data_IF_645725207591
#
_entry.id   IF_645725207591
#
_cell.length_a   1.000
_cell.length_b   1.000
_cell.length_c   1.000
_cell.angle_alpha   90.00
_cell.angle_beta   90.00
_cell.angle_gamma   90.00
#
_symmetry.space_group_name_H-M   'P 1'
#
loop_
_entity.id
_entity.type
_entity.pdbx_description
1 polymer ?
#
# COMPACT_ATOMS: atom_id res chain seq x y z
N UNK A 1 -10.61 -20.99 13.87
CA UNK A 1 -10.75 -20.53 12.46
C UNK A 1 -11.67 -18.86 13.21
N UNK A 2 -11.19 -17.98 12.59
CA UNK A 2 -12.53 -16.66 12.98
C UNK A 2 -13.51 -16.70 11.97
N UNK A 3 -14.72 -16.58 13.15
CA UNK A 3 -15.89 -16.41 12.09
C UNK A 3 -16.05 -15.17 11.61
N UNK A 4 -16.79 -15.73 10.18
CA UNK A 4 -16.55 -14.36 8.89
C UNK A 4 -17.73 -13.06 9.77
N UNK A 5 -17.09 -11.50 9.57
CA UNK A 5 -18.40 -10.62 9.90
C UNK A 5 -19.14 -10.75 8.89
N UNK A 6 -20.31 -10.78 9.63
CA UNK A 6 -22.17 -10.19 8.35
C UNK A 6 -21.50 -9.01 7.62
N UNK A 7 -22.31 -9.09 6.46
CA UNK A 7 -22.21 -7.78 5.89
C UNK A 7 -23.03 -6.26 6.30
N UNK A 8 -23.93 -6.26 7.46
CA UNK A 8 -24.23 -5.10 8.11
C UNK A 8 -23.08 -5.17 8.74
N UNK A 9 -22.39 -5.58 8.92
CA UNK A 9 -20.87 -5.38 10.33
C UNK A 9 -20.25 -4.52 9.53
N UNK A 10 -19.93 -5.65 8.22
CA UNK A 10 -18.62 -4.34 7.42
C UNK A 10 -19.58 -3.10 7.03
N UNK A 11 -20.86 -3.13 6.93
CA UNK A 11 -20.94 -2.04 5.85
C UNK A 11 -20.94 -0.63 7.12
N UNK A 12 -21.27 -0.82 8.28
CA UNK A 12 -21.49 -0.27 9.97
C UNK A 12 -19.63 0.00 10.21
N UNK A 13 -18.81 -0.88 9.85
CA UNK A 13 -17.04 -0.79 9.69
C UNK A 13 -16.32 0.04 9.13
N UNK A 14 -16.96 0.20 7.71
CA UNK A 14 -16.32 0.80 6.77
C UNK A 14 -17.34 2.68 6.70
N UNK A 15 -18.84 2.95 7.23
CA UNK A 15 -18.91 3.92 7.49
C UNK A 15 -18.57 4.40 8.80
N UNK A 16 -17.91 3.79 9.72
CA UNK A 16 -17.16 4.34 11.03
C UNK A 16 -15.62 5.19 10.66
N UNK A 17 -15.12 3.80 9.52
CA UNK A 17 -13.60 4.59 8.89
C UNK A 17 -13.90 5.63 7.84
N UNK A 18 -14.89 6.21 7.14
CA UNK A 18 -15.24 6.74 6.27
C UNK A 18 -15.18 8.17 7.13
N UNK A 19 -16.32 8.36 8.30
CA UNK A 19 -16.62 9.53 9.35
C UNK A 19 -15.25 9.64 9.67
N UNK A 20 -14.68 9.06 10.61
CA UNK A 20 -13.24 9.04 10.98
C UNK A 20 -12.08 10.07 9.84
N UNK A 21 -12.17 9.23 8.82
CA UNK A 21 -11.31 10.07 7.73
C UNK A 21 -11.76 10.18 6.43
N UNK A 22 -12.60 10.93 5.72
CA UNK A 22 -13.14 10.87 4.35
C UNK A 22 -12.76 10.82 3.17
N UNK A 23 -11.14 11.57 3.66
CA UNK A 23 -10.16 10.90 2.68
C UNK A 23 -8.74 10.72 2.78
N UNK A 24 -8.84 9.66 3.10
CA UNK A 24 -7.40 8.69 3.53
C UNK A 24 -6.32 8.70 2.79
N UNK A 25 -5.08 9.28 2.44
CA UNK A 25 -4.14 9.36 1.80
C UNK A 25 -2.84 8.15 1.84
N UNK A 26 -1.71 7.90 1.40
CA UNK A 26 -0.61 7.29 1.06
C UNK A 26 -0.03 8.16 2.34
N UNK A 27 1.33 7.78 3.00
CA UNK A 27 2.02 8.47 3.66
C UNK A 27 3.20 8.62 2.96
N UNK A 28 3.15 8.08 1.42
CA UNK A 28 4.42 8.14 0.56
C UNK A 28 4.17 9.76 -0.40
N UNK A 29 5.10 10.58 -0.54
CA UNK A 29 5.43 11.68 -0.76
C UNK A 29 5.52 11.46 -2.48
N UNK A 30 4.46 11.86 -3.46
CA UNK A 30 4.43 11.87 -4.15
C UNK A 30 4.23 13.13 -5.30
N UNK A 31 4.14 13.62 -6.74
CA UNK A 31 3.50 14.51 -7.27
C UNK A 31 3.25 13.98 -8.54
N UNK A 32 3.97 13.05 -9.29
CA UNK A 32 3.50 12.56 -10.29
C UNK A 32 3.45 10.93 -10.45
N UNK A 33 2.84 10.07 -11.04
CA UNK A 33 2.33 8.70 -11.59
C UNK A 33 3.81 7.98 -11.18
N UNK A 34 4.55 8.61 -11.67
CA UNK A 34 6.07 7.76 -11.95
C UNK A 34 6.74 8.18 -10.24
N UNK A 35 6.65 9.11 -9.93
CA UNK A 35 7.52 9.75 -8.95
C UNK A 35 6.57 8.69 -7.58
N UNK A 36 5.24 8.41 -7.52
CA UNK A 36 4.53 7.68 -6.75
C UNK A 36 4.86 6.05 -7.21
N UNK A 37 5.08 5.50 -8.44
CA UNK A 37 5.99 3.76 -8.74
C UNK A 37 7.52 3.72 -8.26
N UNK A 38 8.22 4.86 -8.30
CA UNK A 38 9.46 4.54 -7.83
C UNK A 38 9.39 4.81 -6.63
N UNK A 39 8.70 5.78 -5.54
CA UNK A 39 8.25 5.95 -4.13
C UNK A 39 7.69 4.46 -3.25
N UNK A 40 6.73 3.36 -4.38
CA UNK A 40 6.25 2.54 -3.71
C UNK A 40 7.43 1.49 -3.96
N UNK A 41 8.15 1.29 -5.31
CA UNK A 41 9.29 0.12 -5.45
C UNK A 41 10.04 0.46 -4.42
N UNK A 42 10.67 1.64 -4.15
CA UNK A 42 11.51 2.03 -2.55
C UNK A 42 10.97 1.51 -1.50
N UNK A 43 9.90 1.85 -1.72
CA UNK A 43 9.33 1.10 -0.02
C UNK A 43 9.64 -0.33 0.11
N UNK A 44 9.53 -1.34 -0.88
CA UNK A 44 9.67 -2.79 -0.41
C UNK A 44 10.74 -3.12 0.45
N UNK A 45 10.55 -3.37 1.85
CA UNK A 45 11.42 -3.49 3.05
C UNK A 45 11.80 -2.40 3.93
N UNK A 46 10.78 -1.01 3.35
CA UNK A 46 11.70 0.22 3.95
C UNK A 46 10.36 0.97 4.69
N UNK A 47 10.58 1.87 5.29
CA UNK A 47 9.46 2.99 5.94
C UNK A 47 9.45 3.79 5.39
N UNK A 48 8.04 4.46 4.94
CA UNK A 48 7.86 5.27 4.51
C UNK A 48 8.18 6.81 4.70
N UNK A 49 8.91 6.46 6.01
CA UNK A 49 9.87 8.10 6.23
C UNK A 49 11.25 7.89 5.62
N UNK A 50 11.80 6.62 5.26
CA UNK A 50 13.07 6.62 5.33
C UNK A 50 13.08 7.07 3.50
N UNK A 51 11.77 6.25 2.77
CA UNK A 51 11.92 6.56 1.41
C UNK A 51 11.29 8.01 1.10
N UNK A 52 10.31 8.85 2.23
CA UNK A 52 10.59 10.32 1.80
C UNK A 52 11.85 11.32 1.99
N UNK A 53 12.32 10.65 2.77
CA UNK A 53 13.62 11.53 3.07
C UNK A 53 14.59 11.49 1.99
N UNK A 54 14.16 10.12 1.09
CA UNK A 54 15.30 9.83 0.19
C UNK A 54 15.12 10.59 -1.19
N UNK A 55 13.93 10.25 -1.55
CA UNK A 55 13.18 10.98 -2.62
C UNK A 55 12.58 12.43 -2.83
N UNK A 56 13.05 13.13 -1.42
CA UNK A 56 12.59 14.29 -1.39
C UNK A 56 14.18 15.26 -1.80
N UNK A 57 15.19 14.34 -2.20
CA UNK A 57 16.78 14.81 -2.44
C UNK A 57 16.49 14.32 -4.28
N UNK A 58 15.73 13.48 -4.19
CA UNK A 58 15.98 12.64 -5.65
C UNK A 58 14.83 13.24 -6.67
N UNK A 59 13.88 13.61 -6.26
CA UNK A 59 12.86 14.46 -7.34
C UNK A 59 12.89 15.78 -7.59
N UNK A 60 13.87 16.70 -6.77
CA UNK A 60 13.75 18.03 -7.54
C UNK A 60 14.93 17.64 -8.96
N UNK A 61 16.06 16.62 -8.76
CA UNK A 61 17.17 15.97 -9.92
C UNK A 61 16.75 15.43 -10.76
N UNK A 62 15.91 14.43 -10.25
CA UNK A 62 15.36 13.40 -11.50
C UNK A 62 14.06 12.62 -11.35
N UNK A 63 13.07 13.51 -11.73
CA UNK A 63 11.44 12.90 -11.21
C UNK A 63 10.69 12.18 -12.73
N UNK A 64 11.57 11.91 -13.85
CA UNK A 64 10.93 11.16 -14.62
C UNK A 64 12.27 10.11 -14.93
N UNK A 65 11.27 9.42 -15.97
CA UNK A 65 12.28 8.04 -16.15
C UNK A 65 13.16 8.44 -17.18
N UNK A 66 13.77 8.86 -17.61
CA UNK A 66 14.85 9.48 -18.86
C UNK A 66 15.34 10.01 -17.76
N UNK A 67 15.67 10.92 -16.55
CA UNK A 67 15.90 11.74 -15.84
C UNK A 67 17.01 10.80 -14.65
N UNK A 68 16.25 9.81 -14.70
CA UNK A 68 16.46 8.69 -13.71
C UNK A 68 17.63 7.61 -14.36
N UNK A 69 17.77 7.88 -15.50
CA UNK A 69 18.31 7.23 -16.64
C UNK A 69 19.62 7.70 -16.74
N UNK A 70 19.73 8.91 -17.16
CA UNK A 70 20.25 10.21 -17.14
C UNK A 70 21.73 9.95 -15.86
N UNK A 71 20.97 9.81 -14.70
CA UNK A 71 21.84 9.65 -13.18
C UNK A 71 22.91 8.43 -13.61
N UNK A 72 22.43 7.15 -13.71
CA UNK A 72 22.80 6.21 -13.89
C UNK A 72 22.80 5.25 -12.86
N UNK A 73 23.66 4.40 -12.54
CA UNK A 73 23.30 3.12 -11.48
C UNK A 73 23.71 4.21 -10.40
N UNK A 74 25.45 4.78 -10.55
CA UNK A 74 25.62 5.28 -9.49
C UNK A 74 25.39 6.70 -8.81
N UNK A 75 25.40 7.23 -9.87
CA UNK A 75 24.53 8.64 -9.49
C UNK A 75 22.83 8.19 -8.32
N UNK A 76 22.09 7.31 -8.98
CA UNK A 76 20.98 6.88 -8.57
C UNK A 76 20.95 6.35 -7.36
N UNK A 77 22.25 5.79 -6.79
CA UNK A 77 22.63 4.72 -5.53
C UNK A 77 23.10 6.03 -4.61
N UNK A 78 23.78 7.04 -5.02
CA UNK A 78 24.10 8.12 -4.28
C UNK A 78 22.93 8.71 -3.09
N UNK A 79 21.45 9.29 -4.01
CA UNK A 79 20.34 8.94 -3.55
C UNK A 79 19.34 8.42 -2.60
N UNK A 80 19.80 7.43 -2.60
CA UNK A 80 18.79 6.03 -1.95
C UNK A 80 19.66 5.15 -1.17
N UNK A 81 21.08 5.57 -1.19
CA UNK A 81 22.04 4.63 -0.17
C UNK A 81 21.10 4.19 1.11
N UNK A 82 20.84 5.31 1.66
CA UNK A 82 19.85 4.81 3.13
C UNK A 82 18.71 3.82 3.40
N UNK A 83 18.29 3.60 1.91
CA UNK A 83 16.95 2.50 1.96
C UNK A 83 18.03 1.43 1.79
N UNK A 84 17.33 0.44 2.59
CA UNK A 84 17.24 -0.89 2.41
C UNK A 84 17.56 -1.59 1.15
N UNK A 85 18.50 -2.65 0.73
CA UNK A 85 18.84 -2.73 -0.30
C UNK A 85 18.72 -1.92 -1.66
N UNK A 86 19.27 -0.92 -1.44
CA UNK A 86 19.31 -0.11 -2.59
C UNK A 86 20.10 -0.08 -3.93
N UNK A 87 21.21 -1.30 -3.59
CA UNK A 87 21.89 -1.29 -5.09
C UNK A 87 20.84 -2.25 -5.87
N UNK A 88 20.23 -3.08 -5.07
CA UNK A 88 18.91 -4.20 -6.04
C UNK A 88 18.11 -3.15 -6.49
N UNK A 89 17.63 -1.90 -5.43
CA UNK A 89 16.18 -1.36 -6.15
C UNK A 89 16.78 -0.66 -7.40
N UNK A 90 17.61 0.21 -7.15
CA UNK A 90 18.29 1.32 -8.07
C UNK A 90 18.79 0.50 -9.30
N UNK A 91 19.24 -0.99 -9.59
CA UNK A 91 18.52 -1.80 -11.08
C UNK A 91 17.75 -1.85 -11.30
N UNK A 92 16.75 -2.30 -10.89
CA UNK A 92 15.35 -2.64 -10.92
C UNK A 92 14.71 -1.44 -11.47
N UNK A 93 15.08 -0.04 -10.59
CA UNK A 93 14.03 0.97 -10.95
C UNK A 93 14.87 1.54 -12.14
N UNK A 94 16.12 1.45 -12.69
CA UNK A 94 16.84 1.67 -13.99
C UNK A 94 15.97 1.04 -15.33
N UNK A 95 16.09 -0.45 -14.93
CA UNK A 95 15.31 -1.08 -15.74
C UNK A 95 13.73 -0.90 -16.15
N UNK A 96 13.09 -0.70 -15.20
CA UNK A 96 11.31 -0.13 -15.27
C UNK A 96 11.64 1.00 -15.78
N UNK A 97 12.47 2.04 -15.84
CA UNK A 97 12.83 3.67 -16.85
C UNK A 97 12.60 3.09 -18.19
N UNK A 98 13.56 2.32 -18.13
CA UNK A 98 13.91 1.60 -19.89
C UNK A 98 12.74 1.26 -20.38
N UNK A 99 12.32 0.40 -19.72
CA UNK A 99 10.93 -0.07 -19.77
C UNK A 99 9.97 0.87 -20.46
N UNK A 100 9.46 1.70 -19.72
CA UNK A 100 9.05 2.88 -19.49
C UNK A 100 9.24 3.71 -20.84
N UNK A 101 10.17 3.93 -21.12
CA UNK A 101 10.75 4.85 -21.90
C UNK A 101 10.66 4.04 -23.34
N UNK A 102 10.56 2.95 -23.47
CA UNK A 102 10.59 2.15 -25.13
C UNK A 102 8.84 2.08 -24.89
N UNK A 103 8.53 1.75 -24.38
CA UNK A 103 6.51 2.22 -24.33
C UNK A 103 5.86 3.68 -24.12
N UNK A 104 6.40 4.81 -24.94
CA UNK A 104 6.25 5.65 -24.60
C UNK A 104 6.04 6.89 -23.51
N UNK A 105 7.03 6.41 -22.25
CA UNK A 105 7.60 7.35 -21.10
C UNK A 105 6.22 7.45 -20.05
N UNK A 106 4.94 6.51 -20.40
CA UNK A 106 4.28 7.02 -19.03
C UNK A 106 3.85 5.30 -18.77
N UNK A 107 3.79 5.66 -17.27
CA UNK A 107 3.46 4.25 -15.99
C UNK A 107 2.27 3.95 -16.75
N UNK A 108 2.23 2.18 -17.04
CA UNK A 108 1.46 1.31 -17.11
C UNK A 108 -0.30 1.76 -16.29
N UNK A 109 -1.06 1.06 -17.05
CA UNK A 109 -2.08 1.77 -16.56
C UNK A 109 -3.29 0.40 -16.10
N UNK A 110 -2.72 -0.81 -16.42
CA UNK A 110 -2.82 -1.99 -15.95
C UNK A 110 -2.15 -3.05 -15.30
N UNK A 111 -2.59 -3.84 -14.75
CA UNK A 111 -1.90 -4.41 -13.85
C UNK A 111 -1.05 -5.84 -14.23
N UNK A 112 -1.19 -5.96 -15.74
CA UNK A 112 -0.49 -7.20 -15.96
C UNK A 112 1.16 -6.47 -16.57
N UNK A 113 0.64 -5.15 -17.11
CA UNK A 113 1.50 -4.39 -17.79
C UNK A 113 2.75 -3.94 -16.59
N UNK A 114 2.48 -3.39 -14.95
CA UNK A 114 2.89 -3.09 -14.04
C UNK A 114 3.44 -4.15 -13.34
N UNK A 115 3.08 -5.71 -13.46
CA UNK A 115 3.68 -6.38 -12.95
C UNK A 115 4.87 -6.72 -13.93
N UNK A 116 5.22 -7.00 -15.16
CA UNK A 116 5.83 -6.92 -16.07
C UNK A 116 7.33 -6.09 -15.39
N UNK A 117 7.05 -4.75 -14.93
CA UNK A 117 8.26 -4.03 -14.85
C UNK A 117 9.02 -4.60 -13.36
N UNK A 118 10.30 -4.96 -13.70
CA UNK A 118 11.51 -5.33 -12.72
C UNK A 118 11.07 -5.00 -11.09
N UNK A 119 10.80 -5.37 -9.90
CA UNK A 119 10.57 -5.06 -9.11
C UNK A 119 8.90 -4.82 -8.83
N UNK A 120 8.04 -5.35 -9.82
CA UNK A 120 6.96 -4.48 -9.29
C UNK A 120 6.21 -5.91 -9.21
N UNK A 121 5.57 -6.16 -8.29
CA UNK A 121 4.78 -7.48 -7.85
C UNK A 121 3.50 -6.77 -8.02
N UNK A 122 2.14 -7.80 -7.51
CA UNK A 122 0.88 -7.35 -7.26
C UNK A 122 0.61 -6.46 -6.37
N UNK A 123 1.43 -6.43 -5.22
CA UNK A 123 1.03 -5.46 -4.09
C UNK A 123 1.17 -4.31 -4.97
N UNK A 124 2.38 -4.03 -5.21
CA UNK A 124 2.85 -2.72 -6.01
C UNK A 124 1.99 -2.18 -6.70
N UNK A 125 1.69 -3.26 -7.69
CA UNK A 125 0.58 -3.07 -8.61
C UNK A 125 -0.80 -2.66 -8.55
N UNK A 126 -1.33 -2.96 -7.56
CA UNK A 126 -2.39 -2.47 -6.98
C UNK A 126 -2.50 -1.15 -5.90
N UNK A 127 -1.51 -0.83 -5.34
CA UNK A 127 -1.29 0.12 -5.35
C UNK A 127 -1.46 1.24 -5.78
N UNK A 128 -0.40 1.79 -7.32
CA UNK A 128 -0.03 2.41 -8.33
C UNK A 128 -1.56 2.55 -8.75
N UNK A 129 -2.22 1.79 -9.06
CA UNK A 129 -3.79 1.42 -9.44
C UNK A 129 -4.56 2.53 -8.99
N UNK A 130 -4.58 2.22 -7.29
CA UNK A 130 -5.63 2.71 -6.79
C UNK A 130 -4.82 4.55 -6.63
N UNK A 131 -4.06 4.20 -6.18
CA UNK A 131 -3.48 5.73 -5.81
C UNK A 131 -3.17 6.69 -6.95
N UNK A 132 -2.55 6.23 -7.62
CA UNK A 132 -2.38 7.38 -9.04
C UNK A 132 -3.50 7.36 -9.98
N UNK A 133 -4.30 6.29 -10.11
CA UNK A 133 -5.37 6.20 -11.34
C UNK A 133 -5.98 5.60 -10.56
N UNK A 134 -6.92 6.04 -9.31
CA UNK A 134 -8.01 5.95 -8.67
C UNK A 134 -8.79 4.71 -9.13
N UNK A 135 -8.15 3.24 -9.13
CA UNK A 135 -8.53 2.37 -9.71
C UNK A 135 -9.37 1.56 -8.18
N UNK A 136 -10.68 1.14 -7.82
CA UNK A 136 -10.58 0.85 -6.59
C UNK A 136 -9.59 -1.16 -6.56
N UNK A 137 -8.67 -1.07 -6.58
CA UNK A 137 -8.00 -2.03 -5.84
C UNK A 137 -7.37 -2.71 -4.52
N UNK A 138 -7.34 -3.90 -4.05
CA UNK A 138 -6.67 -3.80 -3.07
C UNK A 138 -5.42 -4.64 -2.73
N UNK A 139 -4.52 -3.67 -2.53
CA UNK A 139 -2.82 -4.22 -1.99
C UNK A 139 -2.68 -4.65 -0.77
N UNK A 140 -2.82 -6.38 -0.65
CA UNK A 140 -3.23 -6.93 0.56
C UNK A 140 -1.52 -6.98 0.80
N UNK A 141 -1.28 -6.15 1.91
CA UNK A 141 0.31 -6.41 2.60
C UNK A 141 -0.08 -7.13 4.66
N UNK A 142 1.25 -6.92 5.14
CA UNK A 142 1.04 -7.73 6.30
C UNK A 142 0.08 -7.02 7.40
N UNK A 143 0.10 -5.89 7.31
CA UNK A 143 -1.11 -5.35 7.82
C UNK A 143 -3.01 -5.55 7.13
N UNK A 144 -2.74 -5.30 5.77
CA UNK A 144 -4.34 -5.69 5.89
C UNK A 144 -4.65 -7.04 5.79
N UNK A 145 -3.40 -8.22 5.85
CA UNK A 145 -3.74 -9.57 6.01
C UNK A 145 -4.22 -10.15 7.25
N UNK A 146 -3.49 -9.59 7.87
CA UNK A 146 -3.45 -9.89 9.47
C UNK A 146 -4.78 -8.77 9.90
N UNK A 147 -5.51 -7.88 9.65
CA UNK A 147 -6.61 -7.15 9.77
C UNK A 147 -7.48 -8.23 9.01
N UNK A 148 -7.68 -8.37 8.12
CA UNK A 148 -8.90 -8.94 7.46
C UNK A 148 -9.27 -10.30 7.76
N UNK A 149 -7.55 -11.21 8.32
CA UNK A 149 -8.10 -12.57 9.20
C UNK A 149 -8.66 -12.32 10.56
N UNK A 150 -8.19 -11.54 11.29
CA UNK A 150 -8.30 -10.68 12.99
C UNK A 150 -9.69 -10.53 12.65
N UNK A 151 -9.99 -9.37 12.45
CA UNK A 151 -11.48 -8.90 12.29
C UNK A 151 -12.55 -9.52 11.95
N UNK A 152 -12.20 -10.85 11.22
CA UNK A 152 -13.48 -11.98 10.30
C UNK A 152 -13.70 -11.59 9.10
N UNK A 153 -13.27 -9.64 7.98
CA UNK A 153 -13.76 -9.10 7.19
C UNK A 153 -13.57 -10.31 6.22
N UNK A 154 -12.17 -10.35 6.04
CA UNK A 154 -12.17 -11.43 4.84
C UNK A 154 -10.70 -12.52 5.53
N UNK A 155 -11.42 -13.87 5.88
CA UNK A 155 -10.36 -14.31 6.59
C UNK A 155 -10.02 -15.47 5.77
N UNK A 156 -8.76 -15.14 5.04
CA UNK A 156 -8.09 -16.08 4.32
C UNK A 156 -6.37 -16.45 4.66
N UNK A 157 -5.75 -17.79 3.74
CA UNK A 157 -4.56 -18.54 4.29
C UNK A 157 -3.44 -17.43 3.26
N UNK A 158 -3.93 -17.04 2.19
CA UNK A 158 -2.98 -16.23 1.16
C UNK A 158 -3.27 -14.90 1.22
N UNK A 159 -2.35 -13.81 1.01
CA UNK A 159 -2.27 -12.61 0.66
C UNK A 159 -3.76 -12.32 -0.50
N UNK A 160 -3.64 -13.44 -1.68
CA UNK A 160 -4.72 -13.31 -2.88
C UNK A 160 -5.72 -13.57 -2.49
N UNK A 161 -6.07 -14.92 -1.16
CA UNK A 161 -7.61 -15.11 -1.25
C UNK A 161 -8.24 -13.95 -0.26
N UNK A 162 -7.35 -13.00 0.79
CA UNK A 162 -7.57 -12.09 1.35
C UNK A 162 -8.16 -10.87 0.62
N UNK A 163 -7.44 -10.74 -0.95
CA UNK A 163 -7.53 -9.98 -1.52
C UNK A 163 -8.94 -9.80 -2.59
N UNK A 164 -9.22 -11.13 -2.74
CA UNK A 164 -10.41 -11.37 -3.74
C UNK A 164 -11.72 -11.05 -2.29
N UNK A 165 -11.64 -11.80 -1.12
CA UNK A 165 -12.50 -11.82 -0.53
C UNK A 165 -12.77 -10.37 -0.19
N UNK A 166 -11.61 -9.26 0.12
CA UNK A 166 -12.04 -8.17 0.60
C UNK A 166 -12.63 -7.34 -0.95
N UNK A 167 -12.11 -7.50 -1.72
CA UNK A 167 -13.01 -7.08 -2.83
C UNK A 167 -14.55 -7.24 -3.07
N UNK A 168 -14.55 -8.51 -2.65
CA UNK A 168 -16.17 -9.08 -3.51
C UNK A 168 -17.37 -8.76 -2.07
N UNK A 169 -16.66 -8.48 -0.83
CA UNK A 169 -17.46 -8.19 0.24
C UNK A 169 -17.19 -6.57 0.82
N UNK A 170 -16.41 -5.50 0.29
CA UNK A 170 -16.30 -4.63 0.75
C UNK A 170 -17.77 -3.86 0.06
N UNK A 171 -18.69 -2.94 0.35
CA UNK A 171 -19.57 -2.54 -0.60
C UNK A 171 -18.62 -1.43 -1.39
N UNK A 172 -19.70 -1.53 -2.79
CA UNK A 172 -18.23 -0.63 -4.00
C UNK A 172 -17.98 0.76 -3.03
N UNK A 173 -19.04 1.50 -2.96
CA UNK A 173 -19.06 2.85 -2.44
C UNK A 173 -17.53 2.89 -1.39
N UNK A 174 -17.29 1.95 -0.55
CA UNK A 174 -16.38 2.13 -0.02
C UNK A 174 -14.58 1.53 -0.65
N UNK A 175 -14.92 1.16 -1.67
CA UNK A 175 -13.66 0.34 -2.19
C UNK A 175 -12.63 0.85 -2.72
N UNK A 176 -12.67 2.32 -3.60
CA UNK A 176 -11.72 3.25 -3.90
C UNK A 176 -10.68 3.80 -2.45
N UNK A 177 -11.24 4.27 -1.18
CA UNK A 177 -10.57 4.03 -0.19
C UNK A 177 -10.32 2.61 0.95
N UNK A 178 -11.02 2.17 0.45
CA UNK A 178 -10.57 0.68 1.63
C UNK A 178 -9.26 0.64 1.64
N UNK A 179 -8.24 0.66 0.93
CA UNK A 179 -7.07 0.26 0.86
C UNK A 179 -6.61 1.22 2.29
N UNK A 180 -6.48 2.14 2.03
CA UNK A 180 -6.10 3.45 2.63
C UNK A 180 -6.37 3.26 4.06
N UNK A 181 -8.05 3.15 4.43
CA UNK A 181 -8.12 3.05 5.80
C UNK A 181 -7.66 1.66 6.73
N UNK A 182 -7.78 0.55 5.98
CA UNK A 182 -7.33 -0.86 6.07
C UNK A 182 -6.06 -0.99 7.01
N UNK A 183 -5.11 0.06 5.50
CA UNK A 183 -3.55 0.10 6.11
C UNK A 183 -2.73 0.83 7.27
N UNK A 184 -4.08 2.26 7.46
CA UNK A 184 -4.00 3.04 8.66
C UNK A 184 -4.05 1.94 9.61
N UNK A 185 -5.21 1.76 9.97
CA UNK A 185 -6.26 1.00 10.73
C UNK A 185 -5.04 0.08 11.58
N UNK A 186 -4.48 -0.80 10.55
CA UNK A 186 -3.55 -1.55 10.60
C UNK A 186 -2.21 -1.57 11.33
N UNK A 187 -2.24 -0.30 10.87
CA UNK A 187 -0.08 0.53 11.06
C UNK A 187 -0.57 1.40 12.88
N UNK A 188 -1.69 1.73 13.47
CA UNK A 188 -1.47 2.61 14.36
C UNK A 188 -2.63 2.05 15.35
N UNK A 189 -3.54 1.22 14.80
CA UNK A 189 -4.73 0.83 15.76
C UNK A 189 -4.57 -0.62 15.84
N UNK A 190 -4.46 -1.37 15.17
CA UNK A 190 -4.81 -3.28 14.98
C UNK A 190 -3.14 -3.43 15.03
N UNK A 191 -2.34 -3.26 15.76
CA UNK A 191 -1.44 -3.78 15.54
C UNK A 191 -0.84 -4.99 15.93
N UNK A 192 0.21 -5.45 15.40
CA UNK A 192 0.46 -7.05 15.32
C UNK A 192 0.61 -7.46 16.76
N UNK A 193 1.19 -6.97 18.29
CA UNK A 193 1.36 -7.71 19.24
C UNK A 193 0.42 -7.08 20.65
N UNK A 194 0.29 -5.92 20.47
CA UNK A 194 -0.77 -5.13 21.14
C UNK A 194 -1.59 -4.66 20.71
N UNK A 195 -2.76 -4.91 19.65
CA UNK A 195 -3.81 -4.42 19.12
C UNK A 195 -4.27 -3.25 20.62
N UNK A 196 -4.44 -2.36 19.93
CA UNK A 196 -5.45 -1.21 21.00
C UNK A 196 -6.36 -1.28 20.48
N UNK A 197 -7.12 -2.38 21.34
CA UNK A 197 -9.01 -2.55 21.02
C UNK A 197 -9.74 -1.57 22.11
N UNK A 198 -9.21 -0.76 23.02
CA UNK A 198 -9.79 0.08 23.62
C UNK A 198 -10.67 0.83 22.98
N UNK A 199 -9.16 1.51 22.48
CA UNK A 199 -9.99 3.09 21.46
C UNK A 199 -9.91 2.65 20.27
N UNK A 200 -10.59 1.13 19.88
CA UNK A 200 -10.75 0.43 18.29
C UNK A 200 -12.36 1.13 17.81
N UNK A 201 -12.38 2.53 16.94
CA UNK A 201 -13.86 2.55 16.32
C UNK A 201 -14.39 1.59 15.81
N UNK A 202 -14.34 0.64 15.31
CA UNK A 202 -14.66 -0.22 14.94
C UNK A 202 -14.91 -2.14 15.73
N UNK A 203 -14.31 -1.60 16.86
CA UNK A 203 -14.20 -2.61 17.94
C UNK A 203 -15.79 -3.37 17.81
N UNK A 204 -16.78 -2.91 17.96
CA UNK A 204 -18.18 -3.69 18.12
C UNK A 204 -18.41 -4.84 16.80
N UNK A 205 -17.77 -4.38 15.73
CA UNK A 205 -18.04 -5.12 14.59
C UNK A 205 -17.49 -6.35 15.04
N UNK A 206 -15.63 -6.31 14.91
CA UNK A 206 -14.66 -7.20 15.26
C UNK A 206 -14.74 -8.30 15.35
N UNK A 207 -14.68 -9.62 15.19
CA UNK A 207 -14.80 -10.85 15.68
C UNK A 207 -13.32 -11.46 16.15
N UNK A 208 -12.52 -10.44 16.58
CA UNK A 208 -10.97 -10.68 17.45
C UNK A 208 -11.49 -11.11 18.98
N UNK A 209 -11.23 -12.25 19.47
CA UNK A 209 -11.37 -12.34 21.10
C UNK A 209 -10.30 -12.99 21.93
N UNK A 210 -9.70 -12.53 22.66
CA UNK A 210 -10.37 -11.52 23.77
C UNK A 210 -9.79 -10.00 23.49
N UNK A 211 -10.69 -8.82 23.55
CA UNK A 211 -10.32 -8.16 23.12
C UNK A 211 -8.91 -7.44 23.75
N UNK A 212 -8.26 -7.01 23.87
CA UNK A 212 -7.27 -6.09 24.74
C UNK A 212 -7.73 -4.91 25.39
N UNK A 213 -7.45 -4.98 26.55
CA UNK A 213 -7.90 -3.87 27.64
C UNK A 213 -6.46 -2.36 27.46
N UNK A 214 -6.94 -1.57 27.40
CA UNK A 214 -5.95 -0.58 28.09
C UNK A 214 -5.13 -0.85 28.93
N UNK A 215 -4.00 -0.09 28.32
CA UNK A 215 -2.80 -0.42 29.90
C UNK A 215 -2.69 0.53 30.88
N UNK A 216 -2.59 -0.34 31.81
CA UNK A 216 -2.61 0.43 32.89
C UNK A 216 -1.71 1.34 33.76
#
# INVERSE_FOLDING_TARGET
>A
MTTAMKKADIEQMFATLQAANPHPETELEYSTPFELLTAVLLSAQATDVGVNKATRKLYPVANTPQQILDLGLDGLCEYIKTIGLYKSKAKHLLETCRMIEQHGGEVPRTREALEALPGVGRKTANVVLNVAFGEPTMAVDTHIFRLGNRTGLAPGKTPLEVEQKLLKRIPAEYLQHAHHWLILHGRYVCQARKPRCWECSVSNWCKFKPKTAAPT
#
